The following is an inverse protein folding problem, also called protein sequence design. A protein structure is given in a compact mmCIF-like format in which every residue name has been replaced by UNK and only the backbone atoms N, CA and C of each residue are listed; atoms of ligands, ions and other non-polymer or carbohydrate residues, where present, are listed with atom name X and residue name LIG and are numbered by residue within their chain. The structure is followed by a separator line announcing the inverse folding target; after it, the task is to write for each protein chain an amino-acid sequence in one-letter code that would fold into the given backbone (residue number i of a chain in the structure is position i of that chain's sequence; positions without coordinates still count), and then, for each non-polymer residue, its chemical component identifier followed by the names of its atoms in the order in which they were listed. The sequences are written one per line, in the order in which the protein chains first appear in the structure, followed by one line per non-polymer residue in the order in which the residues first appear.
data_IF_911895323034
#
_entry.id   IF_911895323034
#
_cell.length_a   1.000
_cell.length_b   1.000
_cell.length_c   1.000
_cell.angle_alpha   90.00
_cell.angle_beta   90.00
_cell.angle_gamma   90.00
#
_symmetry.space_group_name_H-M   'P 1'
#
loop_
_entity.id
_entity.type
_entity.pdbx_description
1 polymer ?
#
# COMPACT_ATOMS: atom_id res chain seq x y z
N UNK A 1 -46.23 -18.35 46.38
CA UNK A 1 -44.54 -19.54 46.04
C UNK A 1 -44.18 -20.56 44.97
N UNK A 2 -43.10 -20.49 44.63
CA UNK A 2 -42.26 -21.65 44.11
C UNK A 2 -42.14 -22.82 44.83
N UNK A 3 -41.71 -24.15 44.24
CA UNK A 3 -41.18 -24.86 42.74
C UNK A 3 -42.32 -25.50 42.33
N UNK A 4 -42.15 -26.29 41.43
CA UNK A 4 -40.71 -26.51 40.74
C UNK A 4 -41.32 -27.40 38.98
N UNK A 5 -40.13 -27.59 38.10
CA UNK A 5 -40.35 -27.96 36.60
C UNK A 5 -39.77 -29.46 36.38
N UNK A 6 -40.70 -29.91 35.81
CA UNK A 6 -39.89 -31.13 34.88
C UNK A 6 -41.91 -31.53 33.90
N UNK A 7 -41.29 -32.03 32.72
CA UNK A 7 -39.72 -32.06 31.97
C UNK A 7 -40.43 -31.61 30.42
N UNK A 8 -39.25 -30.68 30.00
CA UNK A 8 -38.75 -30.93 28.67
C UNK A 8 -39.26 -31.95 27.53
N UNK A 9 -39.93 -31.24 26.23
CA UNK A 9 -39.78 -32.04 25.32
C UNK A 9 -40.12 -31.01 23.76
N UNK A 10 -39.46 -29.83 24.02
CA UNK A 10 -39.82 -28.74 22.50
C UNK A 10 -38.69 -29.36 21.36
N UNK A 11 -39.25 -29.76 20.43
CA UNK A 11 -38.78 -29.94 19.40
C UNK A 11 -37.96 -28.52 18.57
N UNK A 12 -37.05 -29.10 18.40
CA UNK A 12 -35.62 -27.65 17.85
C UNK A 12 -35.78 -27.82 16.65
N UNK A 13 -36.76 -27.58 15.95
CA UNK A 13 -36.33 -27.44 14.59
C UNK A 13 -35.36 -27.29 13.73
N UNK A 14 -34.15 -27.32 13.50
CA UNK A 14 -32.88 -26.07 13.12
C UNK A 14 -33.49 -26.17 11.44
N UNK A 15 -34.24 -25.15 11.24
CA UNK A 15 -34.13 -24.19 9.80
C UNK A 15 -32.93 -24.22 9.24
N UNK A 16 -32.35 -25.09 8.67
CA UNK A 16 -31.11 -24.62 7.82
C UNK A 16 -31.11 -23.44 6.96
N UNK A 17 -31.25 -22.28 7.67
CA UNK A 17 -31.00 -21.15 6.98
C UNK A 17 -29.57 -21.01 5.73
N UNK A 18 -29.52 -21.66 4.54
CA UNK A 18 -28.72 -21.30 3.37
C UNK A 18 -28.27 -20.14 3.11
N UNK A 19 -27.67 -19.56 3.96
CA UNK A 19 -27.30 -18.12 3.74
C UNK A 19 -25.76 -18.35 2.04
N UNK A 20 -26.90 -18.19 1.22
CA UNK A 20 -26.07 -17.97 -0.02
C UNK A 20 -25.60 -16.88 0.16
N UNK A 21 -24.07 -17.14 0.10
CA UNK A 21 -22.98 -15.78 0.18
C UNK A 21 -23.27 -15.90 -1.66
N UNK A 22 -23.39 -14.72 -1.69
CA UNK A 22 -23.04 -14.57 -2.95
C UNK A 22 -21.68 -13.77 -3.35
N UNK A 23 -20.85 -15.16 -3.49
CA UNK A 23 -19.36 -15.12 -3.81
C UNK A 23 -19.69 -14.09 -4.67
N UNK A 24 -19.42 -13.10 -4.65
CA UNK A 24 -18.76 -11.58 -6.23
C UNK A 24 -17.65 -12.88 -6.76
N UNK A 25 -18.07 -12.63 -7.89
CA UNK A 25 -16.23 -13.30 -8.80
C UNK A 25 -15.43 -12.46 -8.54
N UNK A 26 -14.53 -12.68 -7.23
CA UNK A 26 -12.62 -11.98 -7.01
C UNK A 26 -12.61 -12.68 -8.73
N UNK A 27 -12.17 -11.75 -9.83
CA UNK A 27 -11.57 -12.53 -10.96
C UNK A 27 -10.52 -12.91 -11.13
N UNK A 28 -10.68 -14.81 -10.40
CA UNK A 28 -9.58 -15.79 -10.32
C UNK A 28 -9.79 -16.47 -11.64
N UNK A 29 -9.50 -15.29 -12.69
CA UNK A 29 -8.26 -15.97 -14.08
C UNK A 29 -6.76 -16.05 -13.85
N UNK A 30 -6.32 -17.12 -14.18
CA UNK A 30 -4.81 -17.38 -13.91
C UNK A 30 -4.36 -16.64 -15.01
N UNK A 31 -4.07 -15.67 -15.39
CA UNK A 31 -3.27 -14.28 -15.92
C UNK A 31 -1.78 -14.41 -15.09
N UNK A 32 -1.01 -14.74 -15.80
CA UNK A 32 0.29 -14.64 -15.27
C UNK A 32 0.46 -13.38 -15.04
N UNK A 33 0.53 -12.79 -13.97
CA UNK A 33 1.38 -11.05 -13.92
C UNK A 33 1.93 -10.89 -14.45
N UNK A 34 2.53 -9.89 -15.31
CA UNK A 34 3.41 -9.55 -16.26
C UNK A 34 4.69 -9.57 -15.48
N UNK A 35 5.70 -10.11 -15.84
CA UNK A 35 6.73 -10.21 -15.13
C UNK A 35 7.90 -9.08 -15.43
N UNK A 36 8.13 -7.95 -15.01
CA UNK A 36 8.76 -6.56 -15.91
C UNK A 36 10.41 -7.28 -16.34
N UNK A 37 10.88 -6.97 -17.15
CA UNK A 37 11.70 -6.76 -17.19
C UNK A 37 12.93 -5.88 -17.45
N UNK A 38 14.36 -5.93 -17.62
CA UNK A 38 14.99 -4.74 -17.21
C UNK A 38 14.58 -3.94 -18.23
N UNK A 39 14.93 -2.30 -18.06
CA UNK A 39 14.57 -1.51 -18.42
C UNK A 39 15.74 -0.89 -19.59
N UNK A 40 15.32 -0.06 -20.57
CA UNK A 40 16.75 0.94 -21.23
C UNK A 40 16.23 2.25 -20.21
N UNK A 41 17.73 2.50 -19.53
CA UNK A 41 17.61 3.76 -18.71
C UNK A 41 18.44 5.01 -19.45
N UNK A 42 18.77 4.48 -21.17
CA UNK A 42 19.36 5.78 -21.73
C UNK A 42 18.60 7.06 -21.99
N UNK A 43 17.19 6.64 -21.50
CA UNK A 43 16.58 7.78 -22.18
C UNK A 43 15.07 7.90 -20.79
N UNK A 44 15.64 7.34 -19.58
CA UNK A 44 14.95 7.72 -18.48
C UNK A 44 15.22 9.10 -17.64
N UNK A 45 14.14 10.09 -17.47
CA UNK A 45 14.62 10.80 -17.34
C UNK A 45 14.94 11.12 -15.63
N UNK A 46 15.41 9.98 -14.41
CA UNK A 46 16.14 9.45 -13.59
C UNK A 46 16.49 8.47 -13.66
N UNK A 47 17.90 8.40 -14.28
CA UNK A 47 18.89 7.75 -14.86
C UNK A 47 19.14 6.48 -13.17
N UNK A 48 19.19 6.72 -11.98
CA UNK A 48 19.90 6.63 -10.63
C UNK A 48 18.49 5.40 -10.63
N UNK A 49 17.28 6.05 -10.39
CA UNK A 49 16.35 4.86 -10.50
C UNK A 49 15.50 3.83 -11.14
N UNK A 50 15.96 4.49 -12.08
CA UNK A 50 15.37 3.30 -13.31
C UNK A 50 16.44 1.55 -13.28
N UNK A 51 18.32 2.09 -12.93
CA UNK A 51 19.38 1.43 -12.53
C UNK A 51 18.96 1.05 -11.54
N UNK A 52 18.34 1.14 -10.32
CA UNK A 52 18.14 0.55 -8.79
C UNK A 52 16.82 -0.47 -9.38
N UNK A 53 15.46 0.23 -9.97
CA UNK A 53 14.53 -0.88 -10.33
C UNK A 53 14.93 -2.04 -11.52
N UNK A 54 16.17 -1.91 -12.16
CA UNK A 54 17.15 -2.95 -12.85
C UNK A 54 17.16 -4.09 -12.11
N UNK A 55 18.32 -3.37 -10.79
CA UNK A 55 18.81 -4.33 -9.96
C UNK A 55 17.93 -5.30 -9.59
N UNK A 56 16.41 -5.06 -8.94
CA UNK A 56 15.81 -5.00 -8.11
C UNK A 56 14.45 -6.70 -9.38
N UNK A 57 14.57 -6.05 -10.30
CA UNK A 57 14.24 -7.01 -11.56
C UNK A 57 15.02 -8.04 -11.60
N UNK A 58 16.09 -7.86 -11.68
CA UNK A 58 17.21 -8.58 -12.06
C UNK A 58 17.18 -9.84 -11.07
N UNK A 59 17.59 -9.04 -9.37
CA UNK A 59 17.20 -10.20 -8.11
C UNK A 59 16.07 -10.94 -7.82
N UNK A 60 14.94 -10.45 -8.16
CA UNK A 60 13.24 -10.78 -8.29
C UNK A 60 13.46 -12.15 -9.42
N UNK A 61 14.09 -12.08 -10.56
CA UNK A 61 14.01 -12.97 -12.02
C UNK A 61 13.05 -13.93 -12.01
N UNK A 62 13.91 -14.77 -11.27
CA UNK A 62 13.52 -16.23 -11.06
C UNK A 62 11.96 -16.72 -10.30
N UNK A 63 11.69 -15.78 -9.80
CA UNK A 63 10.25 -15.61 -9.09
C UNK A 63 9.16 -15.45 -10.11
N UNK A 64 7.51 -15.73 -9.34
CA UNK A 64 6.50 -16.03 -10.32
C UNK A 64 5.61 -15.15 -9.52
N UNK A 65 4.35 -14.30 -10.10
CA UNK A 65 2.89 -14.29 -9.51
C UNK A 65 3.05 -13.58 -7.97
N UNK A 66 2.78 -13.39 -6.93
CA UNK A 66 2.86 -13.31 -5.87
C UNK A 66 4.22 -13.21 -5.38
N UNK A 67 5.13 -14.38 -5.38
CA UNK A 67 6.49 -13.95 -4.71
C UNK A 67 7.39 -13.18 -5.81
N UNK A 68 6.77 -13.26 -7.22
CA UNK A 68 7.61 -12.01 -7.38
C UNK A 68 7.18 -10.34 -7.56
N UNK A 69 5.76 -10.25 -7.08
CA UNK A 69 4.96 -8.81 -6.56
C UNK A 69 5.46 -8.54 -5.40
N UNK A 70 5.74 -9.64 -4.02
CA UNK A 70 6.36 -9.70 -3.24
C UNK A 70 8.06 -8.96 -2.96
N UNK A 71 8.66 -9.93 -3.68
CA UNK A 71 10.26 -9.50 -3.74
C UNK A 71 10.30 -7.80 -4.65
N UNK A 72 10.22 -7.54 -5.38
CA UNK A 72 9.80 -5.96 -5.71
C UNK A 72 9.22 -5.43 -4.98
N UNK A 73 8.31 -5.47 -4.10
CA UNK A 73 7.80 -4.88 -2.97
C UNK A 73 8.47 -4.88 -1.77
N UNK A 74 9.82 -5.90 -1.38
CA UNK A 74 10.32 -5.31 -0.31
C UNK A 74 11.35 -3.86 -0.21
N UNK A 75 11.30 -3.55 0.58
CA UNK A 75 11.63 -2.16 1.08
C UNK A 75 13.27 -2.72 1.21
N UNK A 76 13.76 -2.13 -0.10
CA UNK A 76 15.51 -1.70 -0.47
C UNK A 76 16.11 -1.93 0.97
N UNK A 77 16.64 -2.79 1.86
CA UNK A 77 17.41 -2.90 2.40
C UNK A 77 18.07 -2.20 3.04
N UNK A 78 18.20 -1.29 4.64
CA UNK A 78 18.96 -0.46 4.57
C UNK A 78 19.26 1.31 4.33
N UNK A 79 18.92 1.32 2.84
CA UNK A 79 19.02 2.63 2.60
C UNK A 79 18.76 4.26 3.37
N UNK A 80 19.52 4.36 3.61
CA UNK A 80 19.39 5.36 4.99
C UNK A 80 18.23 6.60 4.01
N UNK A 81 17.23 6.65 4.99
CA UNK A 81 15.79 7.20 3.83
C UNK A 81 16.37 9.02 4.49
N UNK A 82 16.93 9.25 3.28
CA UNK A 82 16.79 10.83 2.97
C UNK A 82 15.29 11.33 2.88
N UNK A 83 14.59 12.48 4.18
CA UNK A 83 13.36 13.26 3.47
C UNK A 83 13.35 14.11 2.67
N UNK A 84 12.53 13.69 1.31
CA UNK A 84 12.88 14.77 0.42
C UNK A 84 12.85 16.09 1.05
N UNK A 85 13.49 16.72 0.23
CA UNK A 85 13.30 18.30 0.44
C UNK A 85 12.70 19.29 -0.13
N UNK A 86 12.01 20.42 0.58
CA UNK A 86 11.41 21.30 0.21
C UNK A 86 11.42 21.56 -1.30
N UNK A 87 10.22 22.24 -2.21
CA UNK A 87 10.06 22.68 -3.53
C UNK A 87 9.95 24.35 -3.33
N UNK A 88 10.34 24.86 -4.45
CA UNK A 88 9.84 26.30 -5.27
C UNK A 88 8.51 25.75 -5.17
N UNK A 89 7.82 27.07 -4.89
CA UNK A 89 6.24 26.75 -4.72
C UNK A 89 6.09 28.31 -5.74
N UNK A 90 7.16 28.93 -6.32
CA UNK A 90 6.44 29.91 -7.22
C UNK A 90 6.14 29.66 -8.46
N UNK A 91 6.34 28.50 -8.90
CA UNK A 91 5.31 27.97 -10.56
C UNK A 91 4.70 26.69 -10.03
N UNK A 92 4.06 26.57 -8.62
CA UNK A 92 2.74 25.92 -8.37
C UNK A 92 1.45 25.83 -9.07
N UNK A 93 1.12 24.74 -9.72
CA UNK A 93 -0.60 25.35 -9.85
C UNK A 93 -1.30 25.76 -9.16
N UNK A 94 -1.22 25.12 -7.53
CA UNK A 94 -1.81 25.54 -6.40
C UNK A 94 -0.86 25.63 -5.64
N UNK A 95 -0.62 26.74 -5.01
CA UNK A 95 0.24 27.57 -4.32
C UNK A 95 0.15 27.00 -2.88
N UNK A 96 -1.21 27.28 -2.28
CA UNK A 96 -1.54 26.87 -0.71
C UNK A 96 -0.86 25.17 -0.79
N UNK A 97 -1.52 24.24 -1.43
CA UNK A 97 -1.32 22.89 -1.59
C UNK A 97 0.16 22.98 -1.41
N UNK A 98 0.97 23.41 -2.11
CA UNK A 98 2.65 23.19 -2.16
C UNK A 98 2.84 24.03 -1.33
N UNK A 99 2.68 25.11 -0.36
CA UNK A 99 2.92 25.61 0.46
C UNK A 99 3.26 24.85 2.15
N UNK A 100 1.63 24.33 2.11
CA UNK A 100 1.57 23.32 3.51
C UNK A 100 1.65 22.20 3.63
N UNK A 101 2.34 21.37 1.77
CA UNK A 101 3.20 20.18 1.63
C UNK A 101 5.06 20.77 1.91
N UNK A 102 5.42 21.70 1.46
CA UNK A 102 6.80 22.17 1.99
C UNK A 102 6.39 22.35 3.28
N UNK A 103 5.84 22.86 4.05
CA UNK A 103 5.92 23.53 5.61
C UNK A 103 5.97 21.74 6.13
N UNK A 104 4.78 20.84 5.71
CA UNK A 104 4.94 19.49 6.15
C UNK A 104 6.22 18.75 6.07
N UNK A 105 6.95 18.93 4.98
CA UNK A 105 8.61 18.70 4.92
C UNK A 105 9.04 18.64 5.65
N UNK A 106 9.67 20.20 5.97
CA UNK A 106 10.43 20.85 6.57
C UNK A 106 9.99 20.25 8.13
N UNK A 107 8.90 20.22 8.69
CA UNK A 107 8.49 19.60 9.82
C UNK A 107 8.52 18.17 10.06
N UNK A 108 9.03 17.28 9.45
CA UNK A 108 9.17 16.38 9.26
C UNK A 108 10.51 15.48 8.79
N UNK A 109 11.76 16.74 8.42
CA UNK A 109 12.65 15.90 8.35
C UNK A 109 13.98 15.98 8.96
N UNK A 110 13.68 15.62 10.36
CA UNK A 110 14.14 14.70 11.53
C UNK A 110 13.42 13.47 11.55
N UNK A 111 12.69 12.84 10.02
CA UNK A 111 12.53 11.36 10.66
C UNK A 111 13.06 11.16 9.55
N UNK A 112 14.39 9.98 9.98
CA UNK A 112 15.71 8.88 9.85
C UNK A 112 14.67 7.58 9.02
N UNK A 113 14.11 7.41 9.30
CA UNK A 113 13.04 6.33 9.01
C UNK A 113 12.13 6.53 7.71
N UNK A 114 11.94 5.74 6.82
CA UNK A 114 10.72 5.96 5.73
C UNK A 114 9.28 5.86 6.37
N UNK A 115 9.21 4.96 7.55
CA UNK A 115 7.59 4.83 8.14
C UNK A 115 7.45 5.80 8.97
N UNK A 116 8.40 6.28 9.56
CA UNK A 116 8.40 7.60 10.84
C UNK A 116 7.41 8.45 9.91
N UNK A 117 8.71 9.48 8.76
CA UNK A 117 8.30 10.23 8.28
C UNK A 117 7.11 9.89 7.16
N UNK A 118 6.86 9.01 6.67
CA UNK A 118 5.33 8.94 6.32
C UNK A 118 4.43 8.86 7.21
N UNK A 119 4.44 8.75 8.37
CA UNK A 119 3.70 9.11 9.40
C UNK A 119 3.43 10.45 9.45
N UNK A 120 4.77 11.02 9.99
CA UNK A 120 4.80 12.35 10.00
C UNK A 120 3.84 13.03 9.13
N UNK A 121 4.12 12.97 7.51
CA UNK A 121 3.44 13.92 6.48
C UNK A 121 1.92 13.52 6.57
N UNK A 122 1.23 12.33 6.94
CA UNK A 122 0.22 11.66 7.09
C UNK A 122 -0.72 12.37 8.10
N UNK A 123 -0.25 13.25 9.55
CA UNK A 123 -0.66 13.97 10.41
C UNK A 123 -0.77 15.50 10.26
N UNK A 124 0.24 15.52 9.18
CA UNK A 124 0.39 17.08 8.39
C UNK A 124 -0.43 17.38 7.57
N UNK A 125 -0.45 16.70 6.28
CA UNK A 125 -1.65 16.88 5.49
C UNK A 125 -2.85 16.43 5.09
N UNK A 126 -4.07 16.91 4.72
CA UNK A 126 -5.33 16.76 4.18
C UNK A 126 -5.15 15.33 3.61
N UNK A 127 -6.02 14.69 4.03
CA UNK A 127 -6.11 12.65 2.76
C UNK A 127 -6.22 13.66 1.72
N UNK A 128 -5.93 12.40 0.74
CA UNK A 128 -5.70 12.92 -0.56
C UNK A 128 -7.25 12.92 -1.34
N UNK A 129 -7.10 14.19 -1.22
CA UNK A 129 -8.89 14.22 -2.38
C UNK A 129 -9.18 13.18 -3.23
N UNK A 130 -10.08 12.47 -3.00
CA UNK A 130 -11.24 11.69 -4.00
C UNK A 130 -11.17 12.69 -5.06
N UNK A 131 -10.45 12.12 -6.33
CA UNK A 131 -10.19 12.84 -7.65
C UNK A 131 -11.13 12.03 -8.60
#
# INVERSE_FOLDING_TARGET
MKPSISVLLAAVTAATLATAAAAMPTGEGPGKAPRAHPMDCAKAKDKARCESLNKDIRACKDKTGDEWRECMHQPAPTAKFAPPQPRDCGKARNKERCETHTSALEACKDKTTRAEHRKCMAARLPPPGKS
#
